data_IF_482631514811
#
_entry.id   IF_482631514811
#
_cell.length_a   1.000
_cell.length_b   1.000
_cell.length_c   1.000
_cell.angle_alpha   90.00
_cell.angle_beta   90.00
_cell.angle_gamma   90.00
#
_symmetry.space_group_name_H-M   'P 1'
#
loop_
_entity.id
_entity.type
_entity.pdbx_description
1 polymer ?
#
# COMPACT_ATOMS: atom_id res chain seq x y z
N UNK A 1 27.59 22.64 32.49
CA UNK A 1 27.27 22.56 30.93
C UNK A 1 28.32 21.73 30.08
N UNK A 2 28.70 20.52 30.26
CA UNK A 2 29.98 20.19 30.04
C UNK A 2 29.09 19.72 28.23
N UNK A 3 30.13 20.58 27.47
CA UNK A 3 29.79 19.96 26.04
C UNK A 3 29.55 18.78 25.25
N UNK A 4 29.72 17.67 26.11
CA UNK A 4 28.84 16.65 25.47
C UNK A 4 27.47 16.73 25.56
N UNK A 5 26.80 17.18 26.21
CA UNK A 5 25.35 17.04 26.85
C UNK A 5 24.92 17.85 25.84
N UNK A 6 25.64 19.05 24.64
CA UNK A 6 24.67 19.63 23.79
C UNK A 6 24.74 18.37 22.70
N UNK A 7 26.11 18.45 22.29
CA UNK A 7 25.88 17.30 21.41
C UNK A 7 25.07 15.91 21.28
N UNK A 8 25.00 15.95 21.93
CA UNK A 8 24.05 14.68 22.52
C UNK A 8 22.21 15.17 22.18
N UNK A 9 21.73 16.10 22.67
CA UNK A 9 20.50 16.72 22.52
C UNK A 9 20.30 17.04 21.18
N UNK A 10 21.84 17.56 20.01
CA UNK A 10 21.27 18.00 18.98
C UNK A 10 21.29 16.75 17.98
N UNK A 11 21.83 16.31 18.15
CA UNK A 11 22.20 14.46 17.33
C UNK A 11 20.77 13.86 17.50
N UNK A 12 20.23 13.57 18.65
CA UNK A 12 18.85 13.23 19.18
C UNK A 12 16.94 14.13 18.54
N UNK A 13 17.52 15.41 18.93
CA UNK A 13 16.39 16.48 17.93
C UNK A 13 16.78 16.44 16.21
N UNK A 14 17.64 15.95 15.94
CA UNK A 14 18.42 15.64 14.34
C UNK A 14 17.18 13.91 14.12
N UNK A 15 17.81 13.54 15.08
CA UNK A 15 17.44 12.06 14.19
C UNK A 15 16.18 11.99 14.77
N UNK A 16 14.79 12.29 15.46
CA UNK A 16 14.24 12.52 16.03
C UNK A 16 12.86 13.26 14.32
N UNK A 17 13.54 14.87 14.08
CA UNK A 17 13.10 15.31 12.59
C UNK A 17 13.17 14.33 11.28
N UNK A 18 14.05 13.68 11.41
CA UNK A 18 14.50 12.86 10.21
C UNK A 18 13.79 11.94 10.21
N UNK A 19 13.59 11.28 11.47
CA UNK A 19 12.74 9.96 11.76
C UNK A 19 11.16 10.78 11.04
N UNK A 20 10.59 11.54 11.33
CA UNK A 20 9.09 12.02 11.54
C UNK A 20 9.19 12.54 10.32
N UNK A 21 9.77 13.04 9.44
CA UNK A 21 10.41 12.82 7.48
C UNK A 21 9.48 11.66 6.91
N UNK A 22 10.91 10.49 7.75
CA UNK A 22 10.40 9.54 6.95
C UNK A 22 9.05 8.78 6.85
N UNK A 23 8.45 8.74 8.21
CA UNK A 23 7.01 8.51 8.73
C UNK A 23 5.98 8.93 7.68
N UNK A 24 6.62 10.66 7.48
CA UNK A 24 5.26 11.37 6.33
C UNK A 24 5.51 10.71 5.17
N UNK A 25 7.19 10.65 4.82
CA UNK A 25 7.30 10.32 3.23
C UNK A 25 6.72 8.56 2.93
N UNK A 26 6.88 7.84 4.17
CA UNK A 26 5.82 6.58 3.80
C UNK A 26 4.11 6.78 3.86
N UNK A 27 4.00 7.80 4.39
CA UNK A 27 2.06 7.79 4.47
C UNK A 27 2.27 8.01 3.32
N UNK A 28 2.49 9.00 3.03
CA UNK A 28 2.27 9.60 1.54
C UNK A 28 2.76 8.47 0.15
N UNK A 29 3.33 7.45 0.73
CA UNK A 29 3.89 6.77 -0.44
C UNK A 29 2.85 5.44 -0.50
N UNK A 30 2.13 5.44 1.15
CA UNK A 30 1.25 4.22 1.41
C UNK A 30 -0.10 5.31 0.43
N UNK A 31 -0.72 5.97 0.92
CA UNK A 31 -1.98 7.05 -0.21
C UNK A 31 -1.85 7.03 -1.63
N UNK A 32 -0.99 7.05 -2.01
CA UNK A 32 -0.17 6.90 -2.97
C UNK A 32 -0.49 5.71 -3.85
N UNK A 33 0.11 4.59 -3.01
CA UNK A 33 -0.59 3.31 -3.55
C UNK A 33 -1.79 3.01 -3.54
N UNK A 34 -2.50 3.40 -2.75
CA UNK A 34 -3.85 3.11 -2.58
C UNK A 34 -4.44 3.72 -3.56
N UNK A 35 -4.45 4.66 -3.98
CA UNK A 35 -5.13 5.57 -4.83
C UNK A 35 -4.81 5.01 -6.51
N UNK A 36 -3.50 4.34 -6.50
CA UNK A 36 -3.60 3.74 -7.67
C UNK A 36 -4.01 2.48 -7.94
N UNK A 37 -4.55 1.80 -6.60
CA UNK A 37 -4.87 0.38 -6.41
C UNK A 37 -6.39 0.25 -7.24
N UNK A 38 -6.89 2.08 -5.95
CA UNK A 38 -8.39 1.68 -6.38
C UNK A 38 -8.60 2.73 -8.00
N UNK A 39 -8.12 3.81 -8.50
CA UNK A 39 -8.00 3.44 -10.56
C UNK A 39 -8.20 2.92 -11.10
N UNK A 40 -7.28 1.06 -10.71
CA UNK A 40 -7.04 0.20 -11.72
C UNK A 40 -7.95 -0.74 -11.11
N UNK A 41 -8.67 -0.76 -10.04
CA UNK A 41 -10.44 -1.47 -9.70
C UNK A 41 -11.23 -1.00 -10.39
N UNK A 42 -11.48 0.51 -10.58
CA UNK A 42 -12.25 1.19 -11.16
C UNK A 42 -11.95 0.56 -13.28
N UNK A 43 -10.99 0.78 -13.57
CA UNK A 43 -10.42 0.81 -14.77
C UNK A 43 -11.54 -0.64 -15.31
N UNK A 44 -10.46 -1.98 -14.18
CA UNK A 44 -11.22 -3.34 -14.32
C UNK A 44 -12.24 -3.26 -14.48
N UNK A 45 -13.35 -2.94 -13.64
CA UNK A 45 -15.33 -2.69 -13.78
C UNK A 45 -15.56 -2.29 -14.62
N UNK A 46 -14.82 -1.56 -15.17
CA UNK A 46 -15.43 -0.90 -16.54
C UNK A 46 -14.92 -2.01 -17.85
N UNK A 47 -13.92 -2.41 -17.57
CA UNK A 47 -13.13 -3.30 -18.70
C UNK A 47 -14.14 -4.54 -18.83
N UNK A 48 -14.53 -5.10 -17.49
CA UNK A 48 -15.47 -6.22 -17.37
C UNK A 48 -16.91 -6.25 -18.14
N UNK A 49 -17.26 -4.61 -17.44
CA UNK A 49 -18.62 -4.71 -17.87
C UNK A 49 -18.53 -4.49 -19.43
N UNK A 50 -17.67 -3.89 -19.70
CA UNK A 50 -18.05 -3.87 -21.68
C UNK A 50 -17.39 -5.35 -22.19
N UNK A 51 -16.69 -5.92 -21.81
CA UNK A 51 -16.45 -7.41 -22.01
C UNK A 51 -17.73 -8.01 -21.77
N UNK A 52 -18.62 -8.18 -20.72
CA UNK A 52 -19.19 -8.84 -20.41
C UNK A 52 -20.58 -8.28 -21.49
N UNK A 53 -20.82 -7.12 -21.83
CA UNK A 53 -21.52 -6.41 -22.79
C UNK A 53 -21.46 -7.06 -24.04
N UNK A 54 -20.12 -7.13 -24.99
CA UNK A 54 -19.98 -7.59 -26.26
C UNK A 54 -20.28 -8.62 -25.50
N UNK A 55 -19.71 -9.75 -25.37
CA UNK A 55 -20.25 -10.93 -25.03
C UNK A 55 -21.86 -11.44 -25.05
N UNK A 56 -22.88 -10.79 -24.39
CA UNK A 56 -24.02 -10.83 -24.25
C UNK A 56 -24.47 -10.04 -25.91
N UNK A 57 -24.08 -9.48 -26.79
CA UNK A 57 -24.44 -8.88 -27.78
C UNK A 57 -24.04 -10.00 -29.32
N UNK A 58 -22.48 -9.95 -29.52
CA UNK A 58 -21.55 -11.03 -30.30
C UNK A 58 -22.35 -12.53 -29.31
N UNK A 59 -22.44 -12.67 -28.80
CA UNK A 59 -22.54 -13.95 -28.62
C UNK A 59 -21.25 -14.92 -28.50
N UNK A 60 -20.94 -16.22 -28.64
CA UNK A 60 -19.87 -17.53 -27.95
C UNK A 60 -19.42 -17.90 -30.27
N UNK A 61 -20.20 -16.93 -30.75
CA UNK A 61 -19.68 -16.94 -31.98
C UNK A 61 -18.04 -16.01 -32.76
N UNK A 62 -18.07 -14.97 -31.98
CA UNK A 62 -16.93 -13.76 -32.17
C UNK A 62 -15.60 -14.05 -30.63
N UNK A 63 -16.98 -14.50 -29.89
CA UNK A 63 -15.52 -15.09 -28.65
C UNK A 63 -15.10 -16.14 -28.42
N UNK A 64 -13.67 -16.72 -28.38
CA UNK A 64 -13.09 -17.64 -27.96
C UNK A 64 -13.70 -17.99 -26.24
N UNK A 65 -14.58 -19.33 -25.96
CA UNK A 65 -14.59 -18.80 -24.63
C UNK A 65 -13.53 -19.40 -23.78
N UNK A 66 -12.64 -19.63 -23.88
CA UNK A 66 -11.33 -20.42 -22.89
C UNK A 66 -10.79 -19.20 -22.92
N UNK A 67 -10.35 -18.10 -23.72
CA UNK A 67 -9.77 -16.58 -23.29
C UNK A 67 -10.71 -15.42 -23.25
N UNK A 68 -11.62 -15.74 -22.95
CA UNK A 68 -13.11 -14.90 -22.58
C UNK A 68 -12.74 -15.08 -20.68
N UNK A 69 -12.32 -16.69 -20.09
CA UNK A 69 -12.78 -16.62 -19.09
C UNK A 69 -11.25 -16.78 -18.33
N UNK A 70 -10.17 -16.41 -19.28
CA UNK A 70 -9.33 -16.45 -18.63
C UNK A 70 -8.87 -14.58 -18.88
N UNK A 71 -9.52 -13.79 -19.65
CA UNK A 71 -9.70 -12.56 -19.49
C UNK A 71 -10.66 -11.89 -18.43
N UNK A 72 -11.82 -12.42 -18.03
CA UNK A 72 -12.41 -12.08 -17.00
C UNK A 72 -11.65 -12.75 -15.50
N UNK A 73 -10.80 -13.91 -15.76
CA UNK A 73 -10.25 -14.18 -14.22
C UNK A 73 -9.42 -13.52 -14.07
N UNK A 74 -8.42 -12.83 -15.29
CA UNK A 74 -7.36 -11.88 -14.93
C UNK A 74 -7.70 -10.68 -14.33
N UNK A 75 -9.12 -10.49 -15.06
CA UNK A 75 -9.65 -8.72 -14.54
C UNK A 75 -10.08 -8.59 -12.96
N UNK A 76 -11.26 -9.71 -12.80
CA UNK A 76 -11.37 -10.07 -11.64
C UNK A 76 -10.59 -10.22 -10.35
N UNK A 77 -9.49 -11.07 -10.29
CA UNK A 77 -8.52 -11.57 -9.00
C UNK A 77 -8.05 -10.34 -8.29
N UNK A 78 -7.50 -9.55 -9.80
CA UNK A 78 -6.64 -8.53 -9.07
C UNK A 78 -7.43 -7.29 -8.60
N UNK A 79 -8.77 -6.96 -8.90
CA UNK A 79 -9.79 -6.04 -8.52
C UNK A 79 -10.22 -6.45 -7.37
N UNK A 80 -10.44 -7.88 -6.50
CA UNK A 80 -10.86 -8.13 -5.23
C UNK A 80 -9.48 -7.78 -4.86
N UNK A 81 -8.03 -8.29 -5.08
CA UNK A 81 -6.94 -7.80 -4.01
C UNK A 81 -6.81 -6.66 -4.11
N UNK A 82 -7.12 -5.18 -5.18
CA UNK A 82 -6.86 -3.99 -4.72
C UNK A 82 -8.20 -3.45 -3.53
N UNK A 83 -9.28 -4.17 -3.62
CA UNK A 83 -10.16 -3.81 -2.45
C UNK A 83 -9.65 -3.60 -1.61
N UNK A 84 -9.47 -5.38 -1.37
CA UNK A 84 -8.82 -5.68 -0.03
C UNK A 84 -7.71 -4.77 0.12
N UNK A 85 -6.87 -4.80 -0.19
CA UNK A 85 -5.65 -3.63 0.10
C UNK A 85 -5.94 -2.91 0.27
N UNK A 86 -6.68 -1.65 -0.20
CA UNK A 86 -7.25 -0.59 -0.03
C UNK A 86 -8.01 -0.59 1.57
N UNK A 87 -8.65 -1.84 1.89
CA UNK A 87 -9.48 -1.87 3.39
C UNK A 87 -8.50 -2.07 4.52
N UNK A 88 -7.41 -2.74 4.25
CA UNK A 88 -6.38 -3.49 5.06
C UNK A 88 -5.43 -2.25 5.25
N UNK A 89 -5.22 -1.55 4.87
CA UNK A 89 -3.72 -0.51 4.63
C UNK A 89 -3.74 0.56 5.83
N UNK A 90 -4.17 0.22 6.74
CA UNK A 90 -3.81 1.31 8.12
C UNK A 90 -2.22 1.53 8.41
N UNK A 91 -1.61 2.75 8.22
CA UNK A 91 -0.50 3.32 8.63
C UNK A 91 -0.09 3.18 10.30
N UNK A 92 0.98 2.71 10.65
CA UNK A 92 1.36 3.35 11.92
C UNK A 92 1.98 4.29 11.87
N UNK A 93 1.28 5.88 12.00
CA UNK A 93 1.86 6.94 12.17
C UNK A 93 2.35 7.54 13.40
N UNK A 94 2.78 6.70 14.21
CA UNK A 94 3.20 7.05 15.55
C UNK A 94 2.78 6.06 16.63
N UNK A 95 3.13 6.54 18.00
CA UNK A 95 3.02 6.36 19.39
C UNK A 95 1.25 6.62 19.36
N UNK A 96 0.45 5.78 19.72
CA UNK A 96 -0.49 6.15 19.97
C UNK A 96 -0.91 7.20 21.09
N UNK A 97 -1.86 7.60 21.03
CA UNK A 97 -2.54 8.53 22.20
C UNK A 97 -2.12 7.60 23.91
N UNK A 98 -2.19 6.70 23.72
CA UNK A 98 -1.96 6.28 25.17
C UNK A 98 -0.49 5.90 25.53
N UNK A 99 0.78 5.96 24.41
CA UNK A 99 1.98 6.23 24.46
C UNK A 99 2.62 7.68 23.98
N UNK A 100 2.16 8.41 24.27
CA UNK A 100 2.20 9.88 24.59
C UNK A 100 1.76 9.74 25.75
N UNK A 101 0.91 9.68 26.27
CA UNK A 101 0.20 10.10 27.73
C UNK A 101 1.34 8.99 28.37
N UNK A 102 2.15 8.24 28.09
CA UNK A 102 2.83 6.80 28.56
C UNK A 102 4.08 7.76 29.72
N UNK A 103 4.66 8.11 27.90
CA UNK A 103 5.75 9.12 28.10
C UNK A 103 5.53 10.80 29.01
N UNK A 104 4.46 11.14 28.90
CA UNK A 104 4.04 11.93 29.71
C UNK A 104 3.75 11.83 31.33
N UNK A 105 3.77 10.74 31.36
CA UNK A 105 3.09 10.41 32.62
C UNK A 105 5.31 9.64 33.27
N UNK A 106 5.71 9.76 32.72
CA UNK A 106 7.38 8.94 33.12
C UNK A 106 7.22 7.68 33.88
N UNK A 107 6.37 7.20 32.98
CA UNK A 107 6.81 5.64 33.21
C UNK A 107 7.70 4.78 32.64
N UNK A 108 8.68 5.25 32.46
CA UNK A 108 9.67 4.79 31.20
C UNK A 108 10.44 3.72 31.80
N UNK A 109 10.09 2.95 32.71
CA UNK A 109 10.50 1.64 33.23
C UNK A 109 12.53 1.74 33.71
N UNK A 110 12.42 3.14 33.54
CA UNK A 110 13.66 3.39 34.27
C UNK A 110 14.60 3.88 32.46
N UNK A 111 14.30 3.95 31.73
CA UNK A 111 15.11 4.30 30.22
C UNK A 111 14.34 5.74 30.03
N UNK A 112 15.62 6.62 29.45
CA UNK A 112 15.44 7.83 29.40
C UNK A 112 14.18 8.23 27.89
N UNK A 113 13.40 9.19 28.08
CA UNK A 113 12.39 9.34 27.27
C UNK A 113 12.58 9.33 25.89
N UNK A 114 13.85 9.89 25.78
CA UNK A 114 14.36 10.01 24.49
C UNK A 114 15.04 9.06 23.36
N UNK A 115 15.25 8.44 24.31
CA UNK A 115 15.77 6.51 23.76
C UNK A 115 14.82 5.75 23.44
N UNK A 116 13.78 5.75 24.51
CA UNK A 116 12.80 4.97 23.95
C UNK A 116 12.13 5.11 23.08
N UNK A 117 11.62 6.79 22.27
CA UNK A 117 11.02 7.20 21.26
C UNK A 117 11.62 7.15 20.45
N UNK A 118 13.09 7.19 20.10
CA UNK A 118 13.82 6.51 19.04
C UNK A 118 13.52 5.19 18.12
N UNK A 119 13.97 4.36 19.57
CA UNK A 119 13.48 2.64 19.32
C UNK A 119 11.72 2.59 18.46
N UNK A 120 10.89 3.00 19.66
CA UNK A 120 9.64 2.69 18.95
C UNK A 120 9.64 3.20 17.42
N UNK A 121 10.03 4.59 16.90
CA UNK A 121 9.86 5.11 15.55
C UNK A 121 10.40 3.99 14.56
N UNK A 122 11.96 3.62 15.11
CA UNK A 122 12.13 2.97 13.84
C UNK A 122 11.65 1.42 13.75
N UNK A 123 11.69 0.86 15.22
CA UNK A 123 10.42 0.00 14.66
C UNK A 123 9.25 0.49 13.62
N UNK A 124 8.43 1.29 14.09
CA UNK A 124 7.40 1.83 13.51
C UNK A 124 7.76 2.01 11.56
N UNK A 125 8.98 2.53 11.36
CA UNK A 125 9.50 2.81 9.99
C UNK A 125 9.42 1.13 9.45
N UNK A 126 10.29 0.11 10.17
CA UNK A 126 10.47 -0.82 9.64
C UNK A 126 9.10 -2.10 9.18
N UNK A 127 7.99 -1.71 9.82
CA UNK A 127 6.84 -2.54 9.78
C UNK A 127 6.12 -1.48 8.49
N UNK A 128 5.94 -0.25 8.59
CA UNK A 128 5.89 0.95 7.57
C UNK A 128 6.29 -0.28 6.49
N UNK A 129 8.08 0.02 6.70
CA UNK A 129 8.46 -0.37 4.73
C UNK A 129 7.87 -1.41 4.38
N UNK A 130 7.78 -2.29 5.31
CA UNK A 130 7.36 -3.68 4.91
C UNK A 130 6.35 -3.68 4.08
N UNK A 131 5.23 -3.06 5.01
CA UNK A 131 3.91 -3.28 4.35
C UNK A 131 3.75 -2.35 3.62
N UNK A 132 4.73 -1.55 2.95
CA UNK A 132 4.65 -0.30 1.81
C UNK A 132 5.28 -1.25 0.67
N UNK A 133 6.43 -2.00 0.81
CA UNK A 133 6.78 -2.64 -0.33
C UNK A 133 6.04 -4.01 -0.34
N UNK A 134 5.06 -4.87 0.34
CA UNK A 134 3.92 -5.88 -0.14
C UNK A 134 3.07 -5.27 -0.36
N UNK A 135 2.62 -3.54 -0.43
CA UNK A 135 1.44 -3.68 -1.19
C UNK A 135 2.34 -2.66 -2.40
N UNK A 136 3.26 -2.53 -2.89
CA UNK A 136 3.54 -2.03 -4.04
C UNK A 136 4.29 -3.39 -4.74
N UNK A 137 4.40 -4.32 -4.52
CA UNK A 137 4.68 -5.91 -5.57
C UNK A 137 3.26 -6.28 -5.55
N UNK A 138 2.23 -6.44 -4.98
CA UNK A 138 0.89 -6.80 -5.52
C UNK A 138 0.17 -5.85 -6.31
N UNK A 139 0.52 -4.52 -6.52
CA UNK A 139 0.16 -3.19 -7.27
C UNK A 139 0.63 -3.69 -8.65
N UNK A 140 1.94 -4.22 -8.60
CA UNK A 140 2.80 -4.47 -10.01
C UNK A 140 2.08 -5.85 -10.22
N UNK A 141 1.75 -6.68 -9.56
CA UNK A 141 0.87 -8.10 -9.76
C UNK A 141 -0.34 -7.66 -10.64
N UNK A 142 -1.10 -6.79 -9.74
CA UNK A 142 -2.37 -6.44 -9.96
C UNK A 142 -1.92 -5.84 -11.84
N UNK A 143 -1.23 -5.01 -11.92
CA UNK A 143 -1.16 -4.12 -13.33
C UNK A 143 -0.62 -5.67 -14.31
N UNK A 144 0.27 -6.42 -13.97
CA UNK A 144 0.64 -7.80 -14.65
C UNK A 144 -0.69 -7.93 -15.31
N UNK A 145 -1.32 -8.53 -14.28
CA UNK A 145 -2.50 -9.58 -14.67
C UNK A 145 -3.60 -8.53 -15.43
N UNK A 146 -3.71 -7.09 -15.57
CA UNK A 146 -4.26 -6.40 -16.14
C UNK A 146 -4.00 -6.38 -17.49
N UNK A 147 -2.43 -6.37 -17.74
CA UNK A 147 -2.13 -6.66 -19.21
C UNK A 147 -2.22 -7.65 -19.64
N UNK A 148 -2.33 -8.96 -18.51
CA UNK A 148 -2.56 -9.95 -19.56
C UNK A 148 -4.06 -10.30 -19.69
N UNK A 149 -5.18 -9.58 -18.82
CA UNK A 149 -6.69 -9.98 -19.17
C UNK A 149 -6.91 -8.74 -20.31
N UNK A 150 -6.24 -7.80 -20.62
CA UNK A 150 -6.43 -6.88 -21.98
C UNK A 150 -6.18 -7.74 -22.85
N UNK A 151 -4.79 -8.88 -23.23
CA UNK A 151 -4.29 -9.18 -24.14
C UNK A 151 -4.98 -10.67 -24.43
N UNK A 152 -5.83 -11.16 -23.62
CA UNK A 152 -6.56 -12.05 -23.27
C UNK A 152 -7.81 -11.76 -24.11
N UNK A 153 -8.13 -10.65 -23.64
CA UNK A 153 -9.64 -10.25 -24.31
C UNK A 153 -9.52 -9.76 -25.65
N UNK A 154 -8.37 -8.91 -26.33
CA UNK A 154 -8.29 -8.80 -27.82
C UNK A 154 -8.48 -10.27 -28.69
N UNK A 155 -7.16 -11.30 -28.21
CA UNK A 155 -7.32 -12.75 -28.29
C UNK A 155 -8.79 -13.75 -28.96
N UNK A 156 -9.43 -13.12 -27.48
CA UNK A 156 -10.65 -13.96 -27.71
C UNK A 156 -11.72 -13.28 -28.44
N UNK A 157 -11.27 -11.91 -29.16
CA UNK A 157 -12.08 -11.40 -30.19
C UNK A 157 -11.59 -11.70 -31.84
N UNK A 158 -10.74 -12.71 -31.81
CA UNK A 158 -10.76 -13.45 -33.06
C UNK A 158 -9.67 -12.03 -33.78
N UNK A 159 -9.06 -10.95 -33.43
CA UNK A 159 -8.20 -10.24 -34.17
C UNK A 159 -7.04 -11.03 -34.38
#
# INVERSE_FOLDING_TARGET
MTDGESWESERLETVYAETRAVIEAQQATLSDIDAKAMKTVRFNAILIGILLTAFRFAGARVFDATLLHVALGSLLVPTVVGIVTYNESRLYVGGDGEYLEWIGLDRTGGRRWDEDVIVTYTGLISENAETIDWNAWLLTVTQGMLVVGIVAAVLATGL
#
